data_IF_592294288645
#
_entry.id   IF_592294288645
#
_cell.length_a   1.000
_cell.length_b   1.000
_cell.length_c   1.000
_cell.angle_alpha   90.00
_cell.angle_beta   90.00
_cell.angle_gamma   90.00
#
_symmetry.space_group_name_H-M   'P 1'
#
loop_
_entity.id
_entity.type
_entity.pdbx_description
1 polymer ?
#
# COMPACT_ATOMS: atom_id res chain seq x y z
N UNK A 1 7.87 -0.87 -31.41
CA UNK A 1 8.49 0.31 -30.07
C UNK A 1 8.16 -1.25 -28.89
N UNK A 2 9.15 -0.98 -28.29
CA UNK A 2 8.90 -1.51 -26.86
C UNK A 2 7.74 -0.61 -25.89
N UNK A 3 6.50 -1.76 -25.91
CA UNK A 3 5.62 -0.80 -24.96
C UNK A 3 6.40 -1.81 -23.10
N UNK A 4 6.75 -0.46 -22.46
CA UNK A 4 7.06 -0.67 -21.48
C UNK A 4 5.64 -0.48 -20.15
N UNK A 5 5.41 -1.57 -19.78
CA UNK A 5 4.25 -1.48 -18.89
C UNK A 5 4.98 -1.39 -16.87
N UNK A 6 3.88 -0.32 -16.82
CA UNK A 6 4.48 0.38 -15.17
C UNK A 6 4.09 -0.40 -14.70
N UNK A 7 4.84 -1.54 -14.03
CA UNK A 7 3.84 -2.46 -13.29
C UNK A 7 3.38 -2.06 -11.81
N UNK A 8 4.72 -0.98 -11.32
CA UNK A 8 4.53 -0.20 -10.01
C UNK A 8 2.87 0.75 -9.84
N UNK A 9 2.70 1.20 -10.61
CA UNK A 9 1.63 2.20 -11.38
C UNK A 9 0.06 0.65 -11.61
N UNK A 10 0.11 -0.13 -12.38
CA UNK A 10 -0.64 -1.12 -12.78
C UNK A 10 -1.17 -1.84 -11.11
N UNK A 11 0.17 -2.15 -10.76
CA UNK A 11 -0.32 -3.18 -9.58
C UNK A 11 -1.19 -1.72 -8.56
N UNK A 12 -0.85 -0.70 -8.15
CA UNK A 12 -1.32 0.03 -7.37
C UNK A 12 -3.09 0.15 -8.11
N UNK A 13 -3.07 0.58 -9.19
CA UNK A 13 -4.50 0.49 -9.86
C UNK A 13 -5.17 -0.91 -9.17
N UNK A 14 -4.73 -2.40 -9.38
CA UNK A 14 -5.37 -3.48 -8.85
C UNK A 14 -5.39 -3.24 -7.63
N UNK A 15 -4.47 -3.17 -6.56
CA UNK A 15 -4.33 -2.69 -5.48
C UNK A 15 -5.92 -2.05 -4.54
N UNK A 16 -6.15 -1.00 -5.64
CA UNK A 16 -7.12 0.33 -5.37
C UNK A 16 -8.44 -0.42 -5.58
N UNK A 17 -8.96 -1.30 -6.75
CA UNK A 17 -9.84 -1.95 -6.95
C UNK A 17 -9.53 -3.18 -5.98
N UNK A 18 -9.03 -3.93 -5.74
CA UNK A 18 -9.09 -4.87 -4.78
C UNK A 18 -9.64 -4.63 -3.82
N UNK A 19 -9.57 -3.37 -2.90
CA UNK A 19 -9.60 -2.74 -1.76
C UNK A 19 -11.00 -2.81 -1.76
N UNK A 20 -11.38 -1.74 -2.90
CA UNK A 20 -12.73 -1.26 -3.37
C UNK A 20 -13.63 -2.68 -3.57
N UNK A 21 -13.81 -3.60 -4.04
CA UNK A 21 -14.10 -4.56 -4.09
C UNK A 21 -14.48 -5.37 -2.91
N UNK A 22 -13.42 -5.39 -1.71
CA UNK A 22 -13.63 -5.76 -0.64
C UNK A 22 -14.11 -4.90 0.54
N UNK A 23 -14.70 -3.35 0.03
CA UNK A 23 -15.66 -2.72 1.08
C UNK A 23 -14.98 -1.52 1.27
N UNK A 24 -13.68 -1.44 1.15
CA UNK A 24 -12.62 0.08 1.75
C UNK A 24 -13.05 1.11 0.73
N UNK A 25 -13.29 2.09 1.36
CA UNK A 25 -13.34 3.18 0.66
C UNK A 25 -11.66 3.96 0.94
N UNK A 26 -11.13 4.50 -0.72
CA UNK A 26 -9.73 4.79 -0.97
C UNK A 26 -10.03 6.79 -0.37
N UNK A 27 -9.71 6.62 0.61
CA UNK A 27 -9.23 8.18 0.76
C UNK A 27 -8.15 9.30 0.17
N UNK A 28 -7.59 8.30 -0.22
CA UNK A 28 -5.85 8.82 -0.70
C UNK A 28 -5.70 8.02 -1.59
N UNK A 29 -4.52 8.74 -2.53
CA UNK A 29 -3.68 8.20 -3.24
C UNK A 29 -2.21 8.28 -3.56
N UNK A 30 -1.41 7.67 -3.51
CA UNK A 30 0.00 8.64 -3.51
C UNK A 30 0.22 10.05 -3.02
N UNK A 31 -0.28 10.09 -1.51
CA UNK A 31 -0.39 10.88 -0.69
C UNK A 31 1.03 11.22 0.04
N UNK A 32 1.51 12.22 -0.08
CA UNK A 32 3.08 12.60 0.22
C UNK A 32 2.85 13.98 1.66
N UNK A 33 3.67 13.69 2.25
CA UNK A 33 4.04 14.11 3.60
C UNK A 33 6.02 14.45 3.60
N UNK A 34 6.04 15.88 3.23
CA UNK A 34 7.53 15.92 3.20
C UNK A 34 8.09 14.79 2.22
N UNK A 35 9.32 14.15 2.91
CA UNK A 35 9.31 13.00 1.86
C UNK A 35 9.22 11.97 1.71
N UNK A 36 8.34 11.64 2.40
CA UNK A 36 7.45 10.41 2.70
C UNK A 36 6.00 10.47 1.69
N UNK A 37 5.67 8.91 1.36
CA UNK A 37 4.67 8.86 0.23
C UNK A 37 3.92 7.51 0.80
N UNK A 38 2.51 7.81 1.06
CA UNK A 38 1.93 6.98 1.09
C UNK A 38 1.02 6.31 0.09
N UNK A 39 1.06 4.98 -0.42
CA UNK A 39 0.93 4.35 -1.55
C UNK A 39 -1.15 5.01 -1.52
N UNK A 40 -2.00 4.00 -0.55
CA UNK A 40 -3.34 4.15 -0.65
C UNK A 40 -3.22 4.43 1.02
N UNK A 41 -4.66 5.19 0.93
CA UNK A 41 -4.82 5.09 2.33
C UNK A 41 -6.37 4.95 2.22
N UNK A 42 -7.04 4.22 3.13
CA UNK A 42 -8.42 3.50 3.09
C UNK A 42 -8.84 3.65 4.17
N UNK A 43 -10.82 3.48 4.00
CA UNK A 43 -11.51 3.00 5.65
C UNK A 43 -12.39 2.11 5.60
N UNK A 44 -12.12 1.22 6.64
CA UNK A 44 -12.91 0.61 6.80
C UNK A 44 -13.43 0.38 8.27
N UNK A 45 -14.92 0.16 8.40
CA UNK A 45 -15.52 -0.05 9.58
C UNK A 45 -14.97 0.79 10.42
N UNK A 46 -14.82 2.06 10.44
CA UNK A 46 -13.95 3.50 11.13
C UNK A 46 -12.80 3.46 11.32
N UNK A 47 -12.17 2.34 10.33
CA UNK A 47 -10.66 2.03 10.58
C UNK A 47 -9.82 2.79 9.55
N UNK A 48 -8.70 3.58 9.66
CA UNK A 48 -8.20 4.14 8.54
C UNK A 48 -6.74 3.07 8.55
N UNK A 49 -6.43 2.41 7.21
CA UNK A 49 -5.34 1.50 6.82
C UNK A 49 -4.44 2.39 6.00
N UNK A 50 -3.55 1.93 5.94
CA UNK A 50 -2.13 2.65 5.39
C UNK A 50 -1.77 1.51 4.74
N UNK A 51 -1.84 1.73 3.33
CA UNK A 51 -1.37 0.75 2.61
C UNK A 51 -0.42 0.72 1.70
N UNK A 52 0.98 -0.33 1.78
CA UNK A 52 1.73 -0.25 1.03
C UNK A 52 1.57 -1.27 -0.13
N UNK A 53 1.55 -0.51 -1.32
CA UNK A 53 1.21 -1.34 -2.20
C UNK A 53 2.67 -2.07 -2.77
N UNK A 54 3.45 -3.50 -2.98
CA UNK A 54 4.86 -4.16 -3.69
C UNK A 54 4.34 -5.25 -4.90
N UNK A 55 4.72 -4.58 -5.90
CA UNK A 55 4.74 -5.22 -6.91
C UNK A 55 6.01 -5.59 -7.54
N UNK A 56 6.16 -7.13 -7.92
CA UNK A 56 7.06 -7.73 -8.24
C UNK A 56 6.86 -9.07 -9.26
N UNK A 57 8.12 -9.36 -10.24
CA UNK A 57 7.71 -10.30 -11.03
C UNK A 57 8.00 -11.58 -10.67
N UNK A 58 7.62 -12.76 -10.99
CA UNK A 58 7.39 -13.81 -10.48
C UNK A 58 9.07 -14.60 -10.39
N UNK A 59 9.66 -13.95 -11.37
CA UNK A 59 11.59 -13.96 -11.41
C UNK A 59 12.24 -13.16 -10.30
N UNK A 60 11.28 -12.20 -9.10
CA UNK A 60 12.16 -11.64 -8.24
C UNK A 60 12.13 -12.52 -7.10
N UNK A 61 13.40 -11.87 -6.02
CA UNK A 61 12.99 -13.16 -5.00
C UNK A 61 13.19 -12.11 -3.64
N UNK A 62 12.61 -12.80 -2.67
CA UNK A 62 12.13 -12.21 -1.62
C UNK A 62 10.84 -12.18 -1.39
N UNK A 63 10.30 -12.09 -0.27
CA UNK A 63 9.12 -11.61 0.03
C UNK A 63 8.95 -10.28 -0.11
N UNK A 64 7.45 -10.20 -0.02
CA UNK A 64 7.29 -8.47 -0.21
C UNK A 64 7.45 -8.00 1.12
N UNK A 65 7.13 -8.40 2.04
CA UNK A 65 7.04 -7.66 3.37
C UNK A 65 8.62 -7.65 4.01
N UNK A 66 9.23 -7.95 3.22
CA UNK A 66 11.21 -8.08 3.62
C UNK A 66 11.51 -6.50 2.90
N UNK A 67 10.61 -5.98 2.00
CA UNK A 67 10.85 -4.74 1.37
C UNK A 67 10.64 -3.38 2.18
N UNK A 68 10.02 -3.75 3.39
CA UNK A 68 9.53 -2.75 3.98
C UNK A 68 11.05 -2.44 4.93
N UNK A 69 11.96 -1.69 5.07
CA UNK A 69 12.79 -1.41 6.10
C UNK A 69 12.49 0.13 6.95
N UNK A 70 13.77 -0.63 8.22
CA UNK A 70 13.30 0.50 9.12
C UNK A 70 13.21 2.42 8.79
N UNK A 71 14.02 2.28 8.05
CA UNK A 71 14.01 4.21 6.72
C UNK A 71 12.55 3.95 6.83
N UNK A 72 12.27 3.33 5.88
CA UNK A 72 10.69 3.20 5.58
C UNK A 72 9.98 3.32 6.57
N UNK A 73 10.10 2.23 7.24
CA UNK A 73 9.11 2.48 8.72
C UNK A 73 8.83 3.79 9.56
N UNK A 74 9.89 4.47 9.45
CA UNK A 74 10.22 5.64 10.07
C UNK A 74 9.25 6.46 9.20
N UNK A 75 9.21 6.81 8.20
CA UNK A 75 8.65 7.62 6.87
C UNK A 75 7.18 7.53 7.33
N UNK A 76 6.86 6.15 6.82
CA UNK A 76 5.32 6.10 7.28
C UNK A 76 4.86 5.90 8.19
N UNK A 77 5.81 6.13 9.51
CA UNK A 77 4.86 6.43 10.56
C UNK A 77 4.76 8.35 10.66
N UNK A 78 5.74 8.96 10.27
CA UNK A 78 5.68 10.27 10.09
C UNK A 78 4.24 10.46 9.22
N UNK A 79 4.42 10.35 8.27
CA UNK A 79 3.61 10.40 7.16
C UNK A 79 1.85 10.10 7.63
N UNK A 80 2.07 9.06 8.28
CA UNK A 80 0.73 8.74 9.04
C UNK A 80 -0.01 8.93 10.07
N UNK A 81 1.26 9.73 10.89
CA UNK A 81 0.65 10.53 12.33
C UNK A 81 -0.01 11.80 11.46
N UNK A 82 1.12 12.41 10.77
CA UNK A 82 0.48 13.46 10.12
C UNK A 82 -1.20 13.63 9.62
N UNK A 83 -1.19 12.57 8.90
CA UNK A 83 -2.50 12.27 7.91
C UNK A 83 -3.93 12.05 9.50
N UNK A 84 -3.27 11.24 10.28
CA UNK A 84 -4.27 11.11 11.21
C UNK A 84 -4.86 12.29 11.79
N UNK A 85 -3.73 13.43 12.30
CA UNK A 85 -4.00 14.18 13.12
C UNK A 85 -4.70 15.58 11.70
N UNK A 86 -4.26 16.17 10.52
CA UNK A 86 -5.22 15.93 9.85
C UNK A 86 -6.79 15.66 9.60
N UNK A 87 -6.95 14.55 9.94
CA UNK A 87 -8.17 13.78 9.91
C UNK A 87 -8.82 14.32 11.05
N UNK A 88 -8.01 14.01 12.34
CA UNK A 88 -8.60 14.10 13.63
C UNK A 88 -9.42 12.70 13.86
N UNK A 89 -8.72 11.44 13.29
CA UNK A 89 -9.24 9.89 13.54
C UNK A 89 -9.48 9.88 14.46
N UNK A 90 -9.90 9.14 15.67
CA UNK A 90 -9.84 8.93 16.74
C UNK A 90 -9.75 7.35 16.98
N UNK A 91 -10.43 6.53 15.63
CA UNK A 91 -10.06 5.44 15.66
C UNK A 91 -9.42 4.61 15.83
N UNK A 92 -9.41 3.32 15.32
CA UNK A 92 -8.19 2.46 15.18
C UNK A 92 -7.32 2.66 13.75
N UNK A 93 -6.09 2.31 13.64
CA UNK A 93 -5.37 2.56 12.30
C UNK A 93 -4.53 1.04 12.26
N UNK A 94 -4.53 0.93 10.85
CA UNK A 94 -3.89 -0.66 10.20
C UNK A 94 -2.75 -0.26 9.85
N UNK A 95 -1.81 -0.76 9.58
CA UNK A 95 -0.82 -0.79 8.43
C UNK A 95 -0.57 -1.93 8.00
N UNK A 96 -1.41 -2.05 6.37
CA UNK A 96 -1.08 -3.37 5.21
C UNK A 96 -0.38 -3.53 4.18
N UNK A 97 -0.24 -4.59 3.48
CA UNK A 97 0.94 -4.86 2.70
C UNK A 97 0.16 -5.50 1.48
N UNK A 98 -0.35 -4.61 0.31
CA UNK A 98 -0.83 -5.69 -1.22
C UNK A 98 0.12 -5.77 -1.98
N UNK A 99 0.76 -7.28 -1.73
CA UNK A 99 1.52 -7.62 -2.64
C UNK A 99 0.78 -8.06 -4.25
N UNK A 100 1.63 -8.13 -5.38
CA UNK A 100 0.80 -7.80 -6.20
C UNK A 100 2.36 -8.81 -6.92
N UNK A 101 2.38 -10.44 -7.50
CA UNK A 101 2.89 -10.67 -8.01
C UNK A 101 2.83 -11.14 -9.84
N UNK A 102 3.33 -10.44 -10.80
CA UNK A 102 3.14 -11.03 -11.72
C UNK A 102 3.87 -11.65 -12.42
N UNK A 103 3.32 -12.40 -13.14
CA UNK A 103 3.48 -13.78 -14.28
C UNK A 103 4.21 -13.21 -15.09
N UNK A 104 3.00 -12.13 -16.04
CA UNK A 104 2.39 -11.41 -17.04
C UNK A 104 1.60 -9.96 -16.83
N UNK A 105 1.41 -9.06 -17.73
CA UNK A 105 0.47 -8.02 -17.24
C UNK A 105 -0.40 -8.48 -17.24
N UNK A 106 -1.21 -9.81 -17.54
CA UNK A 106 -2.65 -10.61 -17.55
C UNK A 106 -2.59 -11.59 -16.34
N UNK A 107 -1.31 -11.72 -15.93
CA UNK A 107 -1.48 -13.04 -15.24
C UNK A 107 -1.09 -12.53 -14.00
N UNK A 108 -1.76 -12.65 -12.70
CA UNK A 108 -0.78 -12.06 -11.46
C UNK A 108 -1.73 -12.48 -10.50
N UNK A 109 -1.22 -12.40 -9.57
CA UNK A 109 -1.69 -12.94 -7.79
C UNK A 109 -1.59 -11.74 -7.08
N UNK A 110 -2.71 -11.48 -6.44
CA UNK A 110 -2.89 -10.30 -5.13
C UNK A 110 -3.01 -10.98 -3.61
N UNK A 111 -2.29 -10.23 -3.09
CA UNK A 111 -1.93 -11.03 -1.63
C UNK A 111 -2.31 -10.30 -0.46
N UNK A 112 -3.43 -9.71 0.06
CA UNK A 112 -3.81 -8.66 0.85
C UNK A 112 -3.34 -9.09 2.38
N UNK A 113 -1.96 -8.40 2.89
CA UNK A 113 -1.53 -8.88 4.09
C UNK A 113 -1.73 -7.84 5.00
N UNK A 114 -2.85 -8.35 5.96
CA UNK A 114 -3.86 -7.34 7.16
C UNK A 114 -2.63 -7.15 8.36
N UNK A 115 -2.41 -5.85 8.77
CA UNK A 115 -1.89 -5.81 9.96
C UNK A 115 -0.17 -6.15 9.93
N UNK A 116 0.06 -5.70 8.76
CA UNK A 116 1.07 -6.34 7.84
C UNK A 116 2.72 -6.10 9.16
N UNK A 117 2.84 -4.98 9.33
CA UNK A 117 3.70 -3.85 10.11
C UNK A 117 3.33 -3.14 11.01
N UNK A 118 4.32 -2.51 11.65
CA UNK A 118 4.06 -1.24 12.83
C UNK A 118 5.05 -0.41 12.76
N UNK A 119 5.01 0.67 12.39
CA UNK A 119 5.96 1.71 12.33
C UNK A 119 6.67 2.17 14.04
N UNK A 120 8.04 2.05 13.83
CA UNK A 120 8.50 2.26 15.34
C UNK A 120 9.37 3.47 15.64
#
# INVERSE_FOLDING_TARGET
MAIHLDLGRHGEQLAKDFLIAAGYRILEQNWRYGRAELDLIAAIDKKVIFVEVKTRRSTDHGEPEDFVNWKKERQLEFASSAYIERLNHQGEIRFDIIAIIFENKDLYQINHIQDAFWPS
#
